data_IF_390121307860
#
_entry.id   IF_390121307860
#
_cell.length_a   1.000
_cell.length_b   1.000
_cell.length_c   1.000
_cell.angle_alpha   90.00
_cell.angle_beta   90.00
_cell.angle_gamma   90.00
#
_symmetry.space_group_name_H-M   'P 1'
#
loop_
_entity.id
_entity.type
_entity.pdbx_description
1 polymer ?
#
# COMPACT_ATOMS: atom_id res chain seq x y z
N UNK A 1 13.67 19.99 14.10
CA UNK A 1 14.36 18.35 13.26
C UNK A 1 12.89 18.07 14.29
N UNK A 2 11.63 17.81 13.36
CA UNK A 2 10.42 16.83 14.00
C UNK A 2 10.11 15.81 12.59
N UNK A 3 11.42 14.92 12.77
CA UNK A 3 10.38 13.73 11.78
C UNK A 3 9.67 13.24 12.54
N UNK A 4 8.47 13.19 12.27
CA UNK A 4 7.42 12.42 12.61
C UNK A 4 8.23 10.84 12.66
N UNK A 5 8.24 10.21 14.11
CA UNK A 5 8.69 9.34 14.11
C UNK A 5 8.28 7.90 13.79
N UNK A 6 8.00 7.38 12.69
CA UNK A 6 7.14 6.42 12.62
C UNK A 6 8.77 5.24 12.56
N UNK A 7 8.21 4.42 13.37
CA UNK A 7 8.96 3.28 13.92
C UNK A 7 8.83 2.84 12.81
N UNK A 8 9.91 2.31 11.75
CA UNK A 8 9.92 1.16 11.37
C UNK A 8 10.95 0.35 11.15
N UNK A 9 10.34 -0.93 11.35
CA UNK A 9 10.87 -2.12 11.80
C UNK A 9 10.03 -3.13 11.03
N UNK A 10 10.41 -4.71 11.36
CA UNK A 10 9.64 -5.61 10.91
C UNK A 10 9.64 -6.46 13.11
N UNK A 11 8.53 -6.84 13.24
CA UNK A 11 7.72 -7.15 14.11
C UNK A 11 7.75 -8.89 13.78
N UNK A 12 8.49 -9.84 14.44
CA UNK A 12 8.37 -11.11 14.40
C UNK A 12 7.71 -12.42 14.76
N UNK A 13 6.94 -12.96 15.06
CA UNK A 13 5.46 -13.40 15.00
C UNK A 13 5.63 -14.72 15.17
N UNK A 14 6.35 -14.96 16.81
CA UNK A 14 6.56 -16.13 17.26
C UNK A 14 6.11 -17.37 17.23
N UNK A 15 4.94 -17.05 16.92
CA UNK A 15 3.46 -18.24 16.78
C UNK A 15 4.02 -19.04 15.22
N UNK A 16 4.55 -18.49 14.58
CA UNK A 16 4.47 -18.57 12.97
C UNK A 16 6.35 -19.05 13.01
N UNK A 17 7.01 -17.86 13.67
CA UNK A 17 8.74 -18.73 13.33
C UNK A 17 8.90 -20.00 13.92
N UNK A 18 9.56 -20.91 13.17
CA UNK A 18 10.10 -22.07 13.28
C UNK A 18 11.22 -22.00 13.57
N UNK A 19 11.71 -20.79 13.36
CA UNK A 19 13.53 -20.52 13.45
C UNK A 19 14.38 -21.01 11.91
N UNK A 20 13.63 -21.18 11.18
CA UNK A 20 14.11 -21.58 10.02
C UNK A 20 15.11 -23.47 10.24
N UNK A 21 14.44 -23.85 10.90
CA UNK A 21 15.54 -25.45 11.32
C UNK A 21 15.39 -26.12 10.47
N UNK A 22 14.70 -26.11 9.56
CA UNK A 22 14.58 -27.05 8.33
C UNK A 22 15.82 -26.70 6.96
N UNK A 23 16.27 -25.46 7.46
CA UNK A 23 17.20 -24.71 6.46
C UNK A 23 18.02 -24.92 7.26
N UNK A 24 19.93 -24.61 6.48
CA UNK A 24 20.78 -24.70 6.55
C UNK A 24 21.62 -23.06 7.67
N UNK A 25 20.54 -22.22 7.27
CA UNK A 25 20.51 -20.81 7.91
C UNK A 25 18.84 -19.95 8.14
N UNK A 26 19.18 -19.42 9.08
CA UNK A 26 17.95 -18.41 9.29
C UNK A 26 17.80 -17.39 7.56
N UNK A 27 16.80 -17.57 6.58
CA UNK A 27 16.99 -16.88 5.98
C UNK A 27 16.65 -15.39 6.07
N UNK A 28 16.00 -14.99 6.91
CA UNK A 28 15.98 -13.44 7.58
C UNK A 28 17.44 -13.35 7.99
N UNK A 29 18.20 -13.45 8.76
CA UNK A 29 19.84 -13.24 9.01
C UNK A 29 20.58 -13.12 7.99
N UNK A 30 20.35 -14.24 6.85
CA UNK A 30 21.65 -14.17 6.39
C UNK A 30 20.96 -13.01 5.04
N UNK A 31 19.79 -13.06 4.71
CA UNK A 31 19.42 -12.00 3.72
C UNK A 31 19.76 -10.51 4.24
N UNK A 32 19.36 -10.17 5.52
CA UNK A 32 19.61 -8.48 6.10
C UNK A 32 21.12 -8.30 6.34
N UNK A 33 22.10 -7.76 5.75
CA UNK A 33 22.96 -7.27 5.71
C UNK A 33 23.79 -6.06 7.16
N UNK A 34 22.12 -5.96 7.94
CA UNK A 34 22.26 -4.37 8.62
C UNK A 34 22.35 -5.34 9.76
N UNK A 35 22.14 -6.46 10.27
CA UNK A 35 22.26 -7.05 11.38
C UNK A 35 21.03 -6.73 12.38
N UNK A 36 19.98 -7.11 11.70
CA UNK A 36 18.25 -6.28 12.20
C UNK A 36 17.62 -7.44 12.98
N UNK A 37 18.35 -8.83 13.05
CA UNK A 37 17.76 -10.09 13.42
C UNK A 37 18.82 -10.67 13.94
N UNK A 38 18.59 -11.40 14.88
CA UNK A 38 19.33 -12.81 15.66
C UNK A 38 18.09 -13.88 15.63
N UNK A 39 18.70 -14.94 16.25
CA UNK A 39 17.85 -16.06 17.06
C UNK A 39 18.33 -16.57 18.20
N UNK A 40 17.50 -16.45 18.67
CA UNK A 40 17.12 -16.56 20.26
C UNK A 40 15.92 -17.36 20.72
N UNK A 41 16.18 -18.62 21.17
CA UNK A 41 15.91 -20.06 21.65
C UNK A 41 15.13 -20.49 20.20
N UNK A 42 15.98 -20.73 19.03
CA UNK A 42 15.78 -21.27 18.04
C UNK A 42 14.60 -20.34 17.12
N UNK A 43 14.11 -19.25 17.25
CA UNK A 43 13.33 -18.22 16.81
C UNK A 43 13.89 -16.80 16.13
N UNK A 44 13.31 -16.43 15.02
CA UNK A 44 14.21 -15.10 14.95
C UNK A 44 13.77 -13.84 16.08
N UNK A 45 14.47 -13.00 16.56
CA UNK A 45 14.04 -11.48 17.11
C UNK A 45 14.70 -10.62 16.83
N UNK A 46 13.83 -9.30 16.55
CA UNK A 46 14.18 -8.13 16.49
C UNK A 46 15.55 -7.67 17.45
N UNK A 47 16.65 -7.76 17.07
CA UNK A 47 17.55 -7.29 18.59
C UNK A 47 18.37 -5.46 18.31
N UNK A 48 18.45 -5.52 16.40
CA UNK A 48 18.74 -3.69 16.27
C UNK A 48 17.75 -3.58 15.16
N UNK A 49 16.70 -2.56 15.86
CA UNK A 49 15.85 -2.30 14.75
C UNK A 49 16.28 -0.84 14.44
N UNK A 50 16.61 -0.02 15.13
CA UNK A 50 17.19 0.98 14.25
C UNK A 50 18.04 1.23 13.21
N UNK A 51 18.58 -0.29 12.83
CA UNK A 51 19.38 -0.59 11.67
C UNK A 51 18.52 -0.73 10.88
N UNK A 52 17.12 -1.20 10.46
CA UNK A 52 16.25 -1.43 9.40
C UNK A 52 16.19 -0.31 8.81
N UNK A 53 16.32 -0.19 7.52
CA UNK A 53 16.17 0.53 6.13
C UNK A 53 14.87 0.89 6.09
N UNK A 54 14.45 2.38 5.87
CA UNK A 54 12.95 2.41 5.83
C UNK A 54 12.69 2.29 4.67
N UNK A 55 11.53 1.41 4.57
CA UNK A 55 10.85 1.09 2.97
C UNK A 55 10.99 -0.19 2.72
N UNK A 56 12.24 -0.92 3.29
CA UNK A 56 13.04 -2.32 2.91
C UNK A 56 11.99 -3.37 2.97
N UNK A 57 11.50 -4.32 2.68
CA UNK A 57 10.59 -5.52 2.97
C UNK A 57 11.05 -6.58 2.56
N UNK A 58 12.26 -6.74 2.09
CA UNK A 58 12.60 -7.86 1.59
C UNK A 58 13.05 -9.48 2.22
N UNK A 59 12.96 -8.66 3.43
CA UNK A 59 13.36 -9.73 4.78
C UNK A 59 11.53 -10.53 4.83
N UNK A 60 10.62 -10.16 4.71
CA UNK A 60 9.03 -10.19 4.51
C UNK A 60 9.03 -11.09 3.52
N UNK A 61 8.85 -10.99 2.25
CA UNK A 61 9.30 -11.80 1.34
C UNK A 61 9.90 -13.41 0.95
N UNK A 62 10.97 -13.09 2.10
CA UNK A 62 11.71 -14.27 1.75
C UNK A 62 11.77 -15.22 3.18
N UNK A 63 10.95 -15.20 3.99
CA UNK A 63 10.19 -15.78 5.29
C UNK A 63 9.49 -16.67 4.60
N UNK A 64 9.37 -17.98 4.91
CA UNK A 64 8.68 -19.04 4.38
C UNK A 64 7.40 -19.35 5.02
N UNK A 65 7.85 -18.89 6.38
CA UNK A 65 6.38 -19.13 7.11
C UNK A 65 5.58 -17.76 7.32
N UNK A 66 5.83 -16.67 6.67
CA UNK A 66 5.41 -15.48 6.95
C UNK A 66 5.03 -14.89 8.19
N UNK A 67 6.52 -14.87 8.94
CA UNK A 67 6.04 -14.54 10.29
C UNK A 67 6.83 -13.30 10.72
N UNK A 68 7.02 -12.73 9.51
CA UNK A 68 7.95 -11.29 9.96
C UNK A 68 6.77 -10.24 9.31
N UNK A 69 6.38 -9.21 9.44
CA UNK A 69 5.30 -8.73 9.49
C UNK A 69 6.10 -6.58 9.74
N UNK A 70 5.83 -5.65 8.64
CA UNK A 70 6.46 -4.43 8.52
C UNK A 70 5.05 -3.63 8.79
N UNK A 71 5.04 -2.44 9.78
CA UNK A 71 4.15 -1.84 9.76
C UNK A 71 3.48 -0.98 8.23
N UNK A 72 2.43 -1.26 8.18
CA UNK A 72 2.01 -0.43 6.87
C UNK A 72 2.86 0.74 6.72
N UNK A 73 3.09 0.87 5.02
CA UNK A 73 3.91 2.35 4.42
C UNK A 73 2.42 2.83 4.83
N UNK A 74 2.21 4.02 6.03
CA UNK A 74 1.11 5.20 6.21
C UNK A 74 2.27 6.10 5.28
N UNK A 75 1.21 5.68 4.04
CA UNK A 75 0.87 7.17 3.42
C UNK A 75 -0.54 7.59 4.06
N UNK A 76 -0.18 8.52 4.91
CA UNK A 76 -1.60 8.87 5.54
C UNK A 76 -1.79 9.98 4.37
N UNK A 77 -2.46 9.33 3.39
CA UNK A 77 -3.59 10.07 3.04
C UNK A 77 -4.66 8.57 3.51
N UNK A 78 -4.81 9.16 4.73
CA UNK A 78 -6.38 8.81 5.13
C UNK A 78 -7.00 9.07 3.97
N UNK A 79 -8.03 8.35 3.96
CA UNK A 79 -8.85 8.19 2.94
C UNK A 79 -9.98 9.45 2.87
N UNK A 80 -9.12 10.33 3.02
CA UNK A 80 -9.63 12.60 2.53
C UNK A 80 -10.19 12.00 1.16
N UNK A 81 -11.36 11.97 0.83
CA UNK A 81 -11.03 11.90 -0.49
C UNK A 81 -10.97 11.32 -1.72
N UNK A 82 -11.31 10.01 -2.42
CA UNK A 82 -11.55 9.48 -3.10
C UNK A 82 -10.91 10.62 -4.63
N UNK A 83 -9.79 10.50 -5.23
CA UNK A 83 -9.55 12.05 -6.23
C UNK A 83 -10.53 11.71 -7.26
N UNK A 84 -11.65 12.69 -7.42
CA UNK A 84 -12.33 12.78 -8.58
C UNK A 84 -11.65 12.82 -9.58
N UNK A 85 -11.89 11.65 -10.36
CA UNK A 85 -11.56 11.26 -11.36
C UNK A 85 -12.83 11.68 -12.13
N UNK A 86 -12.73 12.56 -12.89
CA UNK A 86 -13.99 13.07 -13.92
C UNK A 86 -15.12 12.28 -14.20
N UNK A 87 -15.62 11.64 -13.40
CA UNK A 87 -16.76 10.16 -14.03
C UNK A 87 -17.34 10.55 -14.96
N UNK A 88 -17.23 10.23 -16.66
CA UNK A 88 -18.24 10.52 -17.20
C UNK A 88 -19.67 10.14 -17.13
N UNK A 89 -20.39 10.84 -16.37
CA UNK A 89 -22.17 9.92 -16.39
C UNK A 89 -22.67 9.79 -17.79
N UNK A 90 -23.59 9.05 -17.76
CA UNK A 90 -24.76 8.59 -18.77
C UNK A 90 -25.86 9.72 -18.73
N UNK A 91 -26.32 10.34 -19.35
CA UNK A 91 -27.42 10.95 -19.55
C UNK A 91 -27.96 11.30 -21.03
N UNK A 92 -29.30 10.73 -20.99
CA UNK A 92 -30.26 11.19 -22.02
C UNK A 92 -30.64 13.08 -22.33
N UNK A 93 -30.11 13.47 -23.84
CA UNK A 93 -30.33 14.90 -24.25
C UNK A 93 -31.78 15.25 -24.01
N UNK A 94 -32.52 16.09 -23.39
CA UNK A 94 -34.02 16.30 -23.74
C UNK A 94 -34.40 17.39 -24.98
N UNK A 95 -33.63 17.76 -25.82
CA UNK A 95 -33.96 18.14 -27.09
C UNK A 95 -33.95 16.85 -28.25
N UNK A 96 -32.86 16.06 -28.12
CA UNK A 96 -32.73 15.09 -29.28
C UNK A 96 -33.20 13.43 -28.51
N UNK A 97 -33.23 13.59 -27.44
CA UNK A 97 -32.97 12.11 -27.00
C UNK A 97 -31.82 11.03 -27.09
N UNK A 98 -30.80 11.39 -27.62
CA UNK A 98 -29.40 10.82 -27.42
C UNK A 98 -29.10 10.69 -25.93
N UNK A 99 -28.44 9.48 -25.74
CA UNK A 99 -27.92 9.44 -24.95
C UNK A 99 -26.08 9.45 -24.76
N UNK A 100 -25.59 10.29 -24.28
CA UNK A 100 -24.14 10.71 -24.03
C UNK A 100 -23.66 10.54 -22.68
N UNK A 101 -22.38 11.15 -22.82
CA UNK A 101 -21.42 10.96 -21.59
C UNK A 101 -20.72 12.20 -21.31
N UNK A 102 -21.14 12.78 -20.03
CA UNK A 102 -20.50 14.00 -19.59
C UNK A 102 -20.16 13.88 -18.44
N UNK A 103 -19.06 14.79 -17.67
CA UNK A 103 -18.48 15.61 -16.85
C UNK A 103 -19.33 16.36 -16.10
N UNK A 104 -20.27 17.27 -16.76
CA UNK A 104 -21.24 18.09 -16.38
C UNK A 104 -22.60 17.77 -16.07
N UNK A 105 -23.43 18.59 -15.01
CA UNK A 105 -24.21 18.20 -14.74
C UNK A 105 -25.75 18.88 -15.47
N UNK A 106 -25.42 18.46 -16.79
CA UNK A 106 -26.39 18.69 -17.73
C UNK A 106 -27.01 17.66 -18.57
N UNK A 107 -28.15 18.22 -18.79
CA UNK A 107 -29.47 16.75 -20.16
C UNK A 107 -29.39 17.21 -20.99
N UNK A 108 -28.43 18.08 -21.73
CA UNK A 108 -28.75 18.30 -23.06
C UNK A 108 -27.19 17.94 -23.36
N UNK A 109 -27.02 17.57 -24.57
CA UNK A 109 -25.61 17.00 -25.52
C UNK A 109 -24.99 18.31 -25.99
N UNK A 110 -23.96 18.17 -26.30
CA UNK A 110 -22.74 19.27 -27.24
C UNK A 110 -23.71 19.80 -28.64
N UNK A 111 -24.52 19.00 -28.96
CA UNK A 111 -25.01 19.08 -30.19
C UNK A 111 -25.90 20.45 -30.24
N UNK A 112 -27.00 20.27 -29.22
CA UNK A 112 -27.88 20.76 -28.91
C UNK A 112 -27.47 22.09 -27.96
N UNK A 113 -26.96 22.26 -27.26
CA UNK A 113 -26.48 23.10 -26.82
C UNK A 113 -25.76 24.42 -27.30
N UNK A 114 -25.19 23.85 -28.76
CA UNK A 114 -24.63 25.10 -29.66
C UNK A 114 -25.76 25.55 -30.52
N UNK A 115 -26.71 24.63 -30.05
CA UNK A 115 -27.95 25.37 -31.37
C UNK A 115 -28.59 26.07 -30.78
N UNK A 116 -28.98 26.19 -28.91
CA UNK A 116 -29.40 27.01 -28.29
C UNK A 116 -28.82 28.56 -28.25
N UNK A 117 -27.29 28.71 -28.20
CA UNK A 117 -26.44 29.50 -28.22
C UNK A 117 -26.69 30.49 -29.74
N UNK A 118 -26.68 30.33 -30.48
CA UNK A 118 -26.81 30.66 -31.50
C UNK A 118 -28.45 31.68 -32.09
#
# INVERSE_FOLDING_TARGET
MSRSDVSWYPTVFPDRCDGCKELDAPKCVEFCPHNVFEIYNGKAVVMNPQNCVYGCISCESICPRKAIVFPQRTTAILKLKRRDKRLLHKTKCRICGKIFWTDRNVNLCFDCEAKENK
#
